data_IF_476628055927
#
_entry.id   IF_476628055927
#
_cell.length_a   1.000
_cell.length_b   1.000
_cell.length_c   1.000
_cell.angle_alpha   90.00
_cell.angle_beta   90.00
_cell.angle_gamma   90.00
#
_symmetry.space_group_name_H-M   'P 1'
#
loop_
_entity.id
_entity.type
_entity.pdbx_description
1 polymer ?
#
# COMPACT_ATOMS: atom_id res chain seq x y z
N UNK A 1 -42.76 -2.62 23.17
CA UNK A 1 -41.58 -3.85 23.01
C UNK A 1 -39.86 -3.58 22.35
N UNK A 2 -39.44 -2.44 23.46
CA UNK A 2 -38.27 -2.16 22.84
C UNK A 2 -36.89 -3.48 22.64
N UNK A 3 -36.92 -3.82 21.17
CA UNK A 3 -35.64 -4.36 20.74
C UNK A 3 -34.70 -3.99 21.04
N UNK A 4 -33.80 -4.69 22.30
CA UNK A 4 -32.74 -4.61 22.57
C UNK A 4 -31.60 -4.97 21.85
N UNK A 5 -30.89 -4.15 21.31
CA UNK A 5 -29.83 -4.55 20.19
C UNK A 5 -28.81 -4.85 21.14
N UNK A 6 -28.64 -6.00 21.35
CA UNK A 6 -27.26 -6.71 22.04
C UNK A 6 -26.14 -6.24 20.97
N UNK A 7 -25.48 -5.10 21.24
CA UNK A 7 -23.85 -5.21 20.89
C UNK A 7 -23.26 -6.41 21.15
N UNK A 8 -22.86 -7.43 20.70
CA UNK A 8 -21.87 -8.34 20.92
C UNK A 8 -20.40 -7.75 20.98
N UNK A 9 -20.12 -7.08 22.09
CA UNK A 9 -18.78 -6.41 22.61
C UNK A 9 -17.53 -7.87 22.22
N UNK A 10 -17.18 -7.72 21.18
CA UNK A 10 -16.19 -7.95 20.34
C UNK A 10 -14.75 -7.28 20.35
N UNK A 11 -14.14 -6.81 21.07
CA UNK A 11 -13.59 -5.56 21.19
C UNK A 11 -12.49 -6.03 20.05
N UNK A 12 -12.90 -5.26 19.02
CA UNK A 12 -12.36 -5.53 17.75
C UNK A 12 -10.82 -4.31 17.87
N UNK A 13 -9.97 -4.90 17.70
CA UNK A 13 -8.39 -4.00 18.01
C UNK A 13 -8.16 -3.87 16.46
N UNK A 14 -8.21 -2.23 15.91
CA UNK A 14 -7.73 -2.20 15.05
C UNK A 14 -6.37 -2.42 14.36
N UNK A 15 -5.98 -2.95 13.24
CA UNK A 15 -4.47 -2.56 13.04
C UNK A 15 -3.86 -1.87 12.32
N UNK A 16 -2.97 -1.20 13.02
CA UNK A 16 -1.92 0.07 12.95
C UNK A 16 -1.02 0.25 11.98
N UNK A 17 -1.26 0.98 10.37
CA UNK A 17 -0.40 1.04 9.38
C UNK A 17 0.41 1.75 9.95
N UNK A 18 1.79 2.18 9.72
CA UNK A 18 2.89 2.99 10.34
C UNK A 18 3.28 3.47 8.93
N UNK A 19 2.91 4.60 8.22
CA UNK A 19 3.32 5.38 7.26
C UNK A 19 5.26 5.60 6.98
N UNK A 20 5.87 4.98 6.40
CA UNK A 20 7.15 5.11 6.19
C UNK A 20 7.45 5.33 4.33
N UNK A 21 7.45 6.87 4.35
CA UNK A 21 7.65 7.09 2.96
C UNK A 21 9.40 7.51 2.78
N UNK A 22 9.70 7.11 1.37
CA UNK A 22 11.04 7.11 0.92
C UNK A 22 11.48 8.13 0.12
N UNK A 23 11.43 9.35 0.02
CA UNK A 23 11.53 9.98 -0.59
C UNK A 23 12.80 10.80 -1.10
N UNK A 24 12.83 11.42 -2.46
CA UNK A 24 14.08 11.91 -3.19
C UNK A 24 15.76 12.32 -2.26
N UNK A 25 15.63 12.89 -1.46
CA UNK A 25 16.20 14.03 -0.64
C UNK A 25 17.11 13.62 -0.03
N UNK A 26 17.38 11.83 -0.41
CA UNK A 26 18.69 10.86 0.57
C UNK A 26 19.01 10.31 -0.18
N UNK A 27 19.40 10.26 -1.68
CA UNK A 27 19.68 9.35 -2.46
C UNK A 27 20.95 9.79 -3.77
N UNK A 28 20.83 11.69 -3.89
CA UNK A 28 21.86 12.21 -4.92
C UNK A 28 23.25 11.90 -4.36
N UNK A 29 24.46 11.64 -3.21
CA UNK A 29 25.53 11.76 -3.24
C UNK A 29 26.08 10.62 -2.08
N UNK A 30 25.83 9.18 -2.43
CA UNK A 30 26.00 8.49 -1.83
C UNK A 30 25.46 7.79 -0.56
N UNK A 31 24.20 8.49 -0.59
CA UNK A 31 23.11 8.24 0.42
C UNK A 31 22.51 6.86 0.62
N UNK A 32 22.34 6.21 -0.40
CA UNK A 32 21.66 4.55 -0.31
C UNK A 32 21.47 3.87 1.05
N UNK A 33 23.06 3.99 1.84
CA UNK A 33 22.96 3.08 2.76
C UNK A 33 22.61 3.98 3.83
N UNK A 34 22.75 5.56 3.92
CA UNK A 34 22.05 6.41 5.26
C UNK A 34 20.54 6.45 4.84
N UNK A 35 20.44 6.07 3.48
CA UNK A 35 18.62 6.26 3.26
C UNK A 35 18.28 4.85 4.10
N UNK A 36 18.87 3.71 4.04
CA UNK A 36 18.50 2.44 4.14
C UNK A 36 18.40 2.43 6.10
N UNK A 37 19.55 3.23 6.27
CA UNK A 37 19.62 3.05 8.08
C UNK A 37 18.60 4.16 8.49
N UNK A 38 18.48 5.23 8.45
CA UNK A 38 17.26 6.14 8.50
C UNK A 38 15.48 6.04 8.28
N UNK A 39 15.37 4.74 6.85
CA UNK A 39 13.97 4.42 6.79
C UNK A 39 14.46 2.66 7.68
N UNK A 40 15.48 2.45 8.25
CA UNK A 40 15.11 1.60 9.47
C UNK A 40 14.75 1.61 10.87
N UNK A 41 15.58 2.79 10.85
CA UNK A 41 15.45 4.04 12.60
C UNK A 41 14.08 4.21 12.36
N UNK A 42 13.61 4.79 11.57
CA UNK A 42 11.87 5.46 10.86
C UNK A 42 10.99 4.06 11.40
N UNK A 43 11.14 2.83 11.03
CA UNK A 43 10.43 1.96 10.56
C UNK A 43 10.11 1.33 12.13
N UNK A 44 11.57 1.13 12.67
CA UNK A 44 11.59 0.94 14.38
C UNK A 44 10.68 1.77 15.40
N UNK A 45 11.00 2.90 14.76
CA UNK A 45 10.34 4.22 15.65
C UNK A 45 8.44 4.05 15.67
N UNK A 46 8.45 3.67 14.46
CA UNK A 46 6.80 3.82 13.62
C UNK A 46 6.06 2.19 14.90
N UNK A 47 6.95 0.78 14.79
CA UNK A 47 6.83 -0.15 15.26
C UNK A 47 6.76 0.36 16.95
N UNK A 48 7.58 1.31 17.55
CA UNK A 48 7.97 1.46 18.99
C UNK A 48 6.46 2.58 19.25
N UNK A 49 5.66 3.28 18.69
CA UNK A 49 4.47 3.94 18.65
C UNK A 49 3.38 2.86 18.55
N UNK A 50 3.53 2.22 18.19
CA UNK A 50 2.17 0.85 18.15
C UNK A 50 1.74 0.59 16.72
N UNK A 51 2.28 0.98 16.24
CA UNK A 51 2.33 0.21 14.53
C UNK A 51 2.46 -1.06 14.76
N UNK A 52 1.63 -2.30 13.60
CA UNK A 52 1.34 -3.12 13.62
C UNK A 52 2.09 -4.08 12.21
N UNK A 53 1.72 -3.02 11.27
CA UNK A 53 2.53 -2.87 10.18
C UNK A 53 3.08 -1.86 9.84
N UNK A 54 4.35 -1.92 9.00
CA UNK A 54 4.87 -0.40 7.91
C UNK A 54 4.85 -0.55 6.62
N UNK A 55 4.00 0.07 6.28
CA UNK A 55 3.35 1.11 4.94
C UNK A 55 4.75 1.74 3.96
N UNK A 56 5.56 1.28 3.26
CA UNK A 56 6.30 1.22 2.44
C UNK A 56 6.03 1.92 1.32
N UNK A 57 5.94 3.57 1.01
CA UNK A 57 5.96 3.94 -0.12
C UNK A 57 6.95 4.60 -0.28
N UNK A 58 7.65 4.13 -1.60
CA UNK A 58 8.86 4.93 -2.41
C UNK A 58 8.36 5.83 -3.60
N UNK A 59 7.54 6.01 -3.92
CA UNK A 59 6.92 6.88 -5.38
C UNK A 59 6.06 7.60 -4.22
N UNK A 60 6.13 8.97 -4.41
CA UNK A 60 4.65 9.96 -4.42
C UNK A 60 3.73 9.90 -4.51
N UNK A 61 2.42 9.57 -4.13
CA UNK A 61 1.38 10.08 -4.87
C UNK A 61 0.76 11.24 -5.04
N UNK A 62 1.59 12.17 -4.84
CA UNK A 62 1.63 13.67 -4.69
C UNK A 62 1.22 14.49 -5.78
N UNK A 63 -0.04 15.03 -6.14
CA UNK A 63 -0.10 15.65 -7.74
C UNK A 63 1.06 16.54 -8.42
N UNK A 64 2.11 17.17 -7.36
CA UNK A 64 3.31 17.27 -7.73
C UNK A 64 4.26 16.95 -7.56
N UNK A 65 4.37 15.58 -7.73
CA UNK A 65 5.34 15.08 -7.53
C UNK A 65 5.60 14.15 -9.23
N UNK A 66 7.11 13.75 -9.69
CA UNK A 66 7.19 12.94 -10.96
C UNK A 66 6.83 11.74 -10.34
N UNK A 67 6.68 11.03 -11.68
CA UNK A 67 6.08 9.30 -11.20
C UNK A 67 8.01 8.93 -11.91
N UNK A 68 8.47 7.92 -11.11
CA UNK A 68 9.92 7.37 -11.25
C UNK A 68 9.77 6.05 -11.77
N UNK A 69 10.15 5.22 -12.27
CA UNK A 69 10.19 4.19 -13.31
C UNK A 69 10.00 3.06 -12.20
N UNK A 70 9.84 2.02 -12.51
CA UNK A 70 9.58 0.75 -11.50
C UNK A 70 10.92 0.40 -10.90
N UNK A 71 11.80 0.40 -11.16
CA UNK A 71 13.36 0.31 -11.44
C UNK A 71 14.19 0.96 -10.27
N UNK A 72 13.47 2.43 -10.44
CA UNK A 72 13.65 3.38 -8.95
C UNK A 72 13.22 2.97 -7.33
N UNK A 73 11.50 3.13 -7.95
CA UNK A 73 10.97 2.91 -6.88
C UNK A 73 11.40 1.56 -6.39
N UNK A 74 11.26 0.43 -6.93
CA UNK A 74 12.27 -0.99 -6.17
C UNK A 74 13.61 -0.61 -5.95
N UNK A 75 14.51 0.07 -6.20
CA UNK A 75 16.10 0.43 -5.74
C UNK A 75 15.51 0.78 -4.73
N UNK A 76 14.75 1.83 -3.84
CA UNK A 76 14.65 2.26 -2.40
C UNK A 76 14.54 1.77 -1.48
N UNK A 77 13.59 0.48 -2.29
CA UNK A 77 12.84 -0.32 -0.99
C UNK A 77 13.59 -1.96 -1.31
N UNK A 78 14.49 -2.01 -2.16
CA UNK A 78 15.09 -3.73 -2.13
C UNK A 78 15.67 -4.20 -1.01
N UNK A 79 16.80 -3.12 -0.54
CA UNK A 79 17.26 -3.65 0.65
C UNK A 79 16.66 -3.53 1.97
N UNK A 80 15.72 -2.51 1.80
CA UNK A 80 14.91 -2.32 3.07
C UNK A 80 14.36 -3.36 3.66
N UNK A 81 13.65 -4.04 2.63
CA UNK A 81 12.16 -5.29 2.86
C UNK A 81 12.68 -6.23 3.42
N UNK A 82 14.09 -6.98 2.88
CA UNK A 82 14.26 -8.23 3.73
C UNK A 82 14.82 -8.17 4.89
N UNK A 83 15.78 -6.90 5.46
CA UNK A 83 16.64 -6.04 6.53
C UNK A 83 14.91 -6.32 7.39
N UNK A 84 13.78 -5.76 7.63
CA UNK A 84 13.00 -5.36 8.05
C UNK A 84 11.85 -6.69 8.27
N UNK A 85 11.84 -7.66 7.26
CA UNK A 85 11.43 -9.21 6.99
C UNK A 85 12.42 -9.86 8.27
N UNK A 86 13.53 -9.90 8.43
CA UNK A 86 14.75 -10.48 9.36
C UNK A 86 14.12 -10.50 10.52
N UNK A 87 14.07 -9.45 10.64
CA UNK A 87 13.31 -8.50 12.07
C UNK A 87 11.75 -9.02 13.32
N UNK A 88 10.96 -9.66 12.06
CA UNK A 88 9.36 -10.37 11.80
C UNK A 88 8.91 -9.32 11.65
N UNK A 89 8.81 -8.00 11.17
CA UNK A 89 8.10 -7.01 10.80
C UNK A 89 7.32 -6.97 9.81
N UNK A 90 5.96 -6.87 10.33
CA UNK A 90 4.77 -7.35 8.69
C UNK A 90 5.10 -6.16 8.03
N UNK A 91 5.34 -6.02 6.95
CA UNK A 91 5.24 -5.32 5.71
C UNK A 91 3.77 -5.03 4.61
N UNK A 92 3.75 -4.05 4.68
CA UNK A 92 3.00 -3.48 3.66
C UNK A 92 3.63 -3.00 2.64
N UNK A 93 3.35 -2.92 1.50
CA UNK A 93 4.06 -1.71 -0.21
C UNK A 93 2.96 -1.11 -0.42
N UNK A 94 3.20 0.38 -0.34
CA UNK A 94 2.40 1.06 -1.38
C UNK A 94 2.54 1.29 -2.47
N UNK A 95 2.21 0.74 -3.57
CA UNK A 95 2.75 0.85 -5.20
C UNK A 95 1.33 0.35 -6.41
N UNK A 96 1.43 1.02 -7.29
CA UNK A 96 0.49 0.32 -8.53
C UNK A 96 1.46 -0.05 -9.42
N UNK A 97 2.64 -0.09 -9.37
CA UNK A 97 3.48 -0.52 -10.50
C UNK A 97 3.65 -2.33 -10.37
N UNK A 98 3.39 -3.23 -11.22
CA UNK A 98 3.14 -4.26 -11.52
C UNK A 98 4.30 -5.05 -11.52
N UNK A 99 5.58 -4.83 -11.35
CA UNK A 99 6.93 -5.08 -11.41
C UNK A 99 7.07 -4.99 -9.75
N UNK A 100 7.11 -3.68 -9.22
CA UNK A 100 7.23 -3.51 -7.72
C UNK A 100 6.35 -4.45 -6.98
N UNK A 101 5.21 -4.75 -7.68
CA UNK A 101 4.52 -5.67 -6.70
C UNK A 101 5.09 -7.01 -6.44
N UNK A 102 5.35 -7.39 -7.75
CA UNK A 102 5.65 -8.68 -8.01
C UNK A 102 7.28 -8.97 -7.35
N UNK A 103 8.20 -7.88 -7.46
CA UNK A 103 9.53 -8.21 -6.60
C UNK A 103 9.09 -7.72 -5.25
N UNK A 104 8.32 -7.23 -4.58
CA UNK A 104 7.51 -7.28 -2.91
C UNK A 104 7.03 -8.63 -2.53
N UNK A 105 6.16 -9.02 -3.29
CA UNK A 105 5.21 -10.30 -2.71
C UNK A 105 6.58 -11.34 -3.12
N UNK A 106 7.58 -11.53 -4.16
CA UNK A 106 8.79 -12.61 -3.62
C UNK A 106 9.49 -12.17 -2.93
N UNK A 107 10.08 -10.77 -2.74
CA UNK A 107 10.68 -10.73 -1.00
C UNK A 107 10.10 -11.24 0.00
N UNK A 108 8.75 -11.54 0.22
CA UNK A 108 7.72 -11.66 1.12
C UNK A 108 6.99 -10.83 2.15
N UNK A 109 6.62 -9.84 1.19
CA UNK A 109 6.08 -8.73 2.06
C UNK A 109 4.46 -9.19 2.08
N UNK A 110 3.99 -9.15 3.31
CA UNK A 110 2.63 -9.51 3.94
C UNK A 110 1.08 -9.07 2.74
N UNK A 111 1.48 -7.37 3.02
CA UNK A 111 0.19 -6.70 2.06
C UNK A 111 0.61 -6.07 0.54
N UNK A 112 -0.09 -5.56 -0.29
CA UNK A 112 0.11 -4.65 -0.93
C UNK A 112 -1.07 -4.14 -1.05
N UNK A 113 -0.64 -2.47 -1.11
CA UNK A 113 -1.62 -1.38 -0.81
C UNK A 113 -1.51 -0.60 -2.65
N UNK A 114 -2.62 -0.94 -3.07
CA UNK A 114 -2.67 -0.86 -4.37
C UNK A 114 -3.91 0.67 -4.55
N UNK A 115 -3.12 1.56 -4.58
CA UNK A 115 -4.16 2.94 -4.35
C UNK A 115 -4.90 3.04 -5.89
N UNK A 116 -4.73 2.66 -6.89
CA UNK A 116 -5.94 2.43 -8.21
C UNK A 116 -6.78 1.51 -7.67
N UNK A 117 -6.65 0.90 -6.73
CA UNK A 117 -7.20 -0.68 -6.87
C UNK A 117 -7.24 -1.74 -7.99
N UNK A 118 -6.47 -1.96 -8.16
CA UNK A 118 -5.64 -3.08 -9.41
C UNK A 118 -6.72 -3.14 -10.38
N UNK A 119 -6.64 -1.29 -11.17
CA UNK A 119 -7.73 -1.33 -12.69
C UNK A 119 -6.74 -2.20 -13.75
N UNK A 120 -5.67 -2.80 -13.25
CA UNK A 120 -4.60 -2.86 -14.85
C UNK A 120 -4.60 -4.15 -14.53
N UNK A 121 -4.59 -5.14 -15.74
CA UNK A 121 -4.95 -6.37 -15.77
C UNK A 121 -3.39 -7.01 -14.88
N UNK A 122 -2.00 -6.68 -15.56
CA UNK A 122 -1.25 -6.72 -15.42
C UNK A 122 -0.96 -6.82 -13.87
N UNK A 123 -1.24 -6.03 -12.84
CA UNK A 123 -1.37 -6.16 -11.02
C UNK A 123 -2.04 -7.55 -10.86
N UNK A 124 -3.12 -7.47 -11.24
CA UNK A 124 -4.13 -8.18 -11.28
C UNK A 124 -3.35 -9.54 -11.51
N UNK A 125 -2.63 -10.11 -12.43
CA UNK A 125 -2.19 -11.44 -12.52
C UNK A 125 -0.71 -11.81 -11.86
N UNK A 126 -0.70 -10.99 -11.37
CA UNK A 126 1.12 -11.13 -10.27
C UNK A 126 0.45 -11.12 -9.32
N UNK A 127 -0.88 -10.48 -8.50
CA UNK A 127 -1.13 -10.95 -6.75
C UNK A 127 -1.86 -12.23 -7.49
N UNK A 128 -2.40 -12.74 -8.23
CA UNK A 128 -3.57 -13.99 -8.63
C UNK A 128 -2.28 -15.04 -8.60
N UNK A 129 -0.82 -15.03 -8.73
CA UNK A 129 0.09 -16.03 -8.56
C UNK A 129 0.43 -16.56 -7.01
N UNK A 130 -0.27 -15.70 -5.75
CA UNK A 130 -0.33 -15.95 -4.80
C UNK A 130 -1.42 -15.81 -3.89
N UNK A 131 -2.50 -16.65 -4.81
CA UNK A 131 -4.33 -17.14 -4.44
C UNK A 131 -3.38 -18.15 -3.22
N UNK A 132 -4.66 -18.32 -1.79
CA UNK A 132 -4.82 -19.11 -1.36
C UNK A 132 -2.88 -19.15 -0.40
N UNK A 133 -2.61 -17.99 0.03
CA UNK A 133 -1.68 -17.79 0.64
C UNK A 133 -1.84 -16.62 1.55
N UNK A 134 -1.29 -16.41 2.43
CA UNK A 134 -1.70 -15.54 3.62
C UNK A 134 -1.47 -14.33 3.35
N UNK A 135 -0.79 -13.99 2.09
CA UNK A 135 -0.87 -12.32 0.92
C UNK A 135 -2.46 -11.83 1.36
N UNK A 136 -2.40 -10.63 1.59
CA UNK A 136 -3.54 -9.53 1.83
C UNK A 136 -3.24 -8.52 0.54
N UNK A 137 -4.18 -7.71 0.03
CA UNK A 137 -4.26 -7.03 -0.79
C UNK A 137 -5.39 -6.08 -0.95
N UNK A 138 -4.55 -4.90 -0.61
CA UNK A 138 -5.63 -3.67 -0.26
C UNK A 138 -6.28 -3.02 -1.71
N UNK A 139 -7.51 -2.89 -1.90
CA UNK A 139 -8.13 -2.34 -2.78
C UNK A 139 -8.65 -0.94 -2.59
N UNK A 140 -7.88 -0.22 -2.90
CA UNK A 140 -8.33 1.12 -2.84
C UNK A 140 -9.37 1.75 -3.81
N UNK A 141 -10.04 2.84 -3.68
CA UNK A 141 -10.92 3.50 -4.57
C UNK A 141 -10.70 4.55 -4.95
N UNK A 142 -10.09 4.93 -5.86
CA UNK A 142 -9.80 6.22 -6.64
C UNK A 142 -10.82 7.04 -7.65
N UNK A 143 -11.22 7.99 -7.75
CA UNK A 143 -12.01 8.28 -8.61
C UNK A 143 -11.66 8.62 -10.25
N UNK A 144 -10.60 8.67 -10.67
CA UNK A 144 -9.98 8.41 -12.01
C UNK A 144 -9.09 7.62 -12.38
N UNK A 145 -8.65 6.46 -11.15
CA UNK A 145 -8.01 5.50 -10.96
C UNK A 145 -6.83 5.24 -11.96
N UNK A 146 -6.48 6.55 -11.90
CA UNK A 146 -4.72 6.89 -13.23
C UNK A 146 -3.53 6.82 -12.26
N UNK A 147 -2.35 6.85 -12.96
CA UNK A 147 -1.17 6.50 -12.03
C UNK A 147 -1.02 8.17 -11.33
N UNK A 148 -1.84 9.21 -11.37
CA UNK A 148 -1.69 10.56 -10.83
C UNK A 148 -2.75 11.07 -10.36
N UNK A 149 -3.01 11.87 -9.53
CA UNK A 149 -4.33 11.76 -8.52
C UNK A 149 -4.83 13.35 -9.62
N UNK A 150 -6.44 13.38 -10.07
CA UNK A 150 -6.94 14.45 -10.55
C UNK A 150 -7.48 15.56 -9.61
N UNK A 151 -7.33 16.57 -9.34
CA UNK A 151 -8.05 17.46 -8.30
C UNK A 151 -9.24 18.13 -8.93
N UNK A 152 -9.92 17.31 -10.45
CA UNK A 152 -11.08 17.87 -10.60
C UNK A 152 -11.83 16.55 -10.54
N UNK A 153 -12.81 16.22 -9.41
CA UNK A 153 -13.49 14.94 -9.36
C UNK A 153 -15.17 15.17 -9.65
N UNK A 154 -15.58 14.08 -10.25
CA UNK A 154 -17.05 14.47 -10.94
C UNK A 154 -18.04 13.73 -10.49
N UNK A 155 -17.01 13.11 -9.06
CA UNK A 155 -18.10 12.63 -7.48
C UNK A 155 -18.86 13.90 -7.34
N UNK A 156 -20.40 13.81 -7.16
CA UNK A 156 -21.13 14.42 -6.00
C UNK A 156 -21.27 13.58 -4.80
N UNK A 157 -22.23 14.27 -3.87
CA UNK A 157 -22.81 13.76 -2.61
C UNK A 157 -23.92 12.41 -3.06
N UNK A 158 -24.35 12.76 -4.07
CA UNK A 158 -25.31 12.04 -5.15
C UNK A 158 -25.06 10.70 -5.32
N UNK A 159 -23.79 10.41 -6.12
CA UNK A 159 -22.98 9.72 -7.00
C UNK A 159 -22.38 8.44 -6.26
N UNK A 160 -21.24 9.37 -5.24
CA UNK A 160 -20.18 8.99 -4.56
C UNK A 160 -20.24 7.46 -3.72
N UNK A 161 -20.92 7.66 -3.12
CA UNK A 161 -21.71 5.84 -2.46
C UNK A 161 -21.99 4.66 -3.83
N UNK A 162 -22.78 5.23 -5.06
CA UNK A 162 -23.03 4.36 -5.96
C UNK A 162 -21.58 4.24 -6.63
N UNK A 163 -20.81 5.00 -7.21
CA UNK A 163 -19.65 4.88 -7.97
C UNK A 163 -18.50 3.79 -7.01
N UNK A 164 -18.32 4.00 -5.54
CA UNK A 164 -17.47 3.45 -4.87
C UNK A 164 -18.43 1.92 -4.62
N UNK A 165 -19.30 1.55 -4.62
CA UNK A 165 -20.10 0.17 -4.55
C UNK A 165 -19.61 -0.62 -5.97
N UNK A 166 -20.63 0.60 -6.59
CA UNK A 166 -19.94 -0.15 -8.47
C UNK A 166 -18.63 -0.33 -8.66
N UNK A 167 -17.64 -0.21 -8.26
CA UNK A 167 -15.79 -0.34 -7.76
C UNK A 167 -15.53 -1.55 -7.71
N UNK A 168 -15.89 -1.39 -6.45
CA UNK A 168 -15.93 -2.83 -5.54
C UNK A 168 -16.45 -3.98 -5.76
N UNK A 169 -17.75 -3.41 -6.28
CA UNK A 169 -18.40 -4.91 -7.18
C UNK A 169 -18.03 -5.70 -8.09
N UNK A 170 -17.20 -4.65 -9.42
CA UNK A 170 -16.80 -5.33 -10.27
C UNK A 170 -15.11 -5.84 -10.11
N UNK A 171 -14.56 -5.09 -9.19
CA UNK A 171 -12.92 -5.44 -8.47
C UNK A 171 -13.17 -6.97 -8.09
N UNK A 172 -14.42 -7.18 -7.65
CA UNK A 172 -14.74 -8.63 -6.45
C UNK A 172 -15.08 -9.73 -8.05
N UNK A 173 -15.36 -9.35 -9.12
CA UNK A 173 -15.31 -10.79 -10.21
C UNK A 173 -13.32 -11.29 -10.51
N UNK A 174 -12.88 -10.41 -10.03
CA UNK A 174 -11.25 -10.46 -10.37
C UNK A 174 -10.70 -11.31 -9.40
N UNK A 175 -11.04 -11.40 -8.21
CA UNK A 175 -10.42 -12.07 -7.23
C UNK A 175 -11.17 -12.79 -6.13
#
# INVERSE_FOLDING_TARGET
MESKYHLNSTTYSPTIFGVLNITEDSFSDGGKYLTSKASSEKADSLLAQGADVVDIGAQSSNIQSDLVGFEIEWMRMKDLIPDLLAKGVRISVDSFQPKVIANSLDAGVEFINHIRGFVDKESVREISKYAGTNRKFIVMYSHNHANRPDAQSYLTPQNVIFEIVKFFRERKKFY
#
